data_IF_339985519149
#
_entry.id   IF_339985519149
#
_cell.length_a   1.000
_cell.length_b   1.000
_cell.length_c   1.000
_cell.angle_alpha   90.00
_cell.angle_beta   90.00
_cell.angle_gamma   90.00
#
_symmetry.space_group_name_H-M   'P 1'
#
loop_
_entity.id
_entity.type
_entity.pdbx_description
1 polymer ?
#
# COMPACT_ATOMS: atom_id res chain seq x y z
N UNK A 1 -16.97 -4.21 -0.31
CA UNK A 1 -15.89 -4.16 -1.67
C UNK A 1 -15.51 -5.30 -1.57
N UNK A 2 -15.52 -6.39 -2.45
CA UNK A 2 -15.29 -7.43 -2.14
C UNK A 2 -13.10 -7.06 -2.88
N UNK A 3 -12.71 -8.59 -2.79
CA UNK A 3 -11.19 -8.85 -3.29
C UNK A 3 -10.49 -8.14 -4.09
N UNK A 4 -11.57 -8.85 -5.47
CA UNK A 4 -11.41 -8.88 -6.80
C UNK A 4 -11.60 -7.63 -7.22
N UNK A 5 -12.33 -6.95 -6.66
CA UNK A 5 -13.23 -5.53 -6.87
C UNK A 5 -11.95 -4.50 -6.51
N UNK A 6 -11.07 -4.51 -4.95
CA UNK A 6 -9.82 -4.04 -4.92
C UNK A 6 -8.91 -4.73 -5.52
N UNK A 7 -8.46 -5.32 -5.80
CA UNK A 7 -7.45 -5.56 -6.53
C UNK A 7 -7.16 -4.65 -8.47
N UNK A 8 -8.54 -4.92 -8.92
CA UNK A 8 -8.69 -4.83 -10.01
C UNK A 8 -8.61 -2.91 -10.39
N UNK A 9 -9.37 -2.37 -8.92
CA UNK A 9 -9.37 -1.03 -8.85
C UNK A 9 -7.66 -1.07 -8.22
N UNK A 10 -6.80 -1.38 -7.42
CA UNK A 10 -5.66 -0.82 -7.39
C UNK A 10 -4.71 -0.91 -9.10
N UNK A 11 -5.13 -1.98 -9.32
CA UNK A 11 -4.57 -2.34 -11.16
C UNK A 11 -4.67 -0.97 -11.99
N UNK A 12 -6.10 -0.71 -12.25
CA UNK A 12 -6.32 0.51 -12.65
C UNK A 12 -6.25 1.76 -12.41
N UNK A 13 -5.93 2.01 -10.98
CA UNK A 13 -5.19 3.16 -10.56
C UNK A 13 -4.23 4.12 -11.24
N UNK A 14 -3.16 2.78 -11.37
CA UNK A 14 -1.77 2.94 -11.63
C UNK A 14 -1.57 2.91 -13.12
N UNK A 15 -2.27 1.72 -13.83
CA UNK A 15 -2.16 1.00 -15.72
C UNK A 15 -2.87 0.40 -15.77
N UNK A 16 -3.19 -0.17 -16.48
CA UNK A 16 -4.07 -1.06 -17.33
C UNK A 16 -3.68 -2.83 -16.94
N UNK A 17 -4.75 -3.47 -16.86
CA UNK A 17 -4.76 -4.30 -16.52
C UNK A 17 -3.58 -5.59 -17.71
N UNK A 18 -3.76 -5.09 -18.70
CA UNK A 18 -2.89 -6.01 -19.78
C UNK A 18 -1.24 -5.49 -19.67
N UNK A 19 -0.66 -4.46 -19.32
CA UNK A 19 0.35 -3.78 -18.83
C UNK A 19 0.73 -4.35 -17.45
N UNK A 20 -0.50 -4.49 -16.43
CA UNK A 20 0.51 -4.92 -15.36
C UNK A 20 0.44 -7.19 -15.10
N UNK A 21 -0.55 -7.20 -16.08
CA UNK A 21 -0.29 -8.77 -16.37
C UNK A 21 1.29 -8.93 -17.12
N UNK A 22 1.56 -8.33 -17.72
CA UNK A 22 2.86 -8.00 -18.54
C UNK A 22 4.10 -7.77 -17.76
N UNK A 23 3.84 -6.70 -16.94
CA UNK A 23 5.18 -6.56 -15.80
C UNK A 23 5.26 -8.14 -14.86
N UNK A 24 3.99 -8.62 -14.22
CA UNK A 24 4.40 -9.62 -13.47
C UNK A 24 4.36 -10.78 -14.58
N UNK A 25 4.66 -11.09 -15.02
CA UNK A 25 4.66 -11.97 -16.27
C UNK A 25 3.87 -12.89 -16.13
N UNK A 26 2.68 -12.90 -16.60
CA UNK A 26 1.57 -13.15 -16.04
C UNK A 26 0.33 -13.02 -17.43
N UNK A 27 -0.06 -14.44 -17.93
CA UNK A 27 -0.73 -14.48 -19.23
C UNK A 27 -2.28 -13.12 -18.59
N UNK A 28 -2.68 -12.62 -20.09
CA UNK A 28 -4.02 -11.78 -19.73
C UNK A 28 -4.99 -12.26 -18.68
N UNK A 29 -5.14 -13.26 -19.59
CA UNK A 29 -6.25 -14.67 -19.47
C UNK A 29 -6.45 -14.95 -18.09
N UNK A 30 -5.19 -15.23 -17.38
CA UNK A 30 -5.01 -15.78 -16.64
C UNK A 30 -5.47 -14.79 -15.00
N UNK A 31 -4.66 -13.57 -15.30
CA UNK A 31 -4.86 -12.76 -14.16
C UNK A 31 -5.89 -12.23 -14.21
N UNK A 32 -6.92 -12.56 -15.83
CA UNK A 32 -8.39 -12.14 -15.83
C UNK A 32 -8.97 -13.05 -14.57
N UNK A 33 -9.27 -14.63 -14.70
CA UNK A 33 -9.69 -15.27 -14.45
C UNK A 33 -9.66 -15.22 -12.47
N UNK A 34 -8.56 -14.71 -12.47
CA UNK A 34 -7.84 -14.76 -10.71
C UNK A 34 -8.58 -13.20 -10.06
N UNK A 35 -8.84 -12.22 -11.22
CA UNK A 35 -9.85 -10.99 -10.45
C UNK A 35 -10.90 -11.71 -10.19
N UNK A 36 -11.52 -12.78 -11.09
CA UNK A 36 -13.01 -13.31 -11.15
C UNK A 36 -13.35 -14.07 -10.25
N UNK A 37 -12.13 -14.85 -9.42
CA UNK A 37 -12.19 -15.70 -8.43
C UNK A 37 -10.41 -15.98 -7.61
N UNK A 38 -10.90 -14.36 -6.59
CA UNK A 38 -9.72 -14.05 -5.90
C UNK A 38 -8.95 -15.94 -4.95
N UNK A 39 -10.11 -15.97 -4.25
CA UNK A 39 -10.01 -17.40 -3.44
C UNK A 39 -9.76 -18.96 -3.82
N UNK A 40 -10.14 -18.78 -5.25
CA UNK A 40 -10.26 -19.95 -5.85
C UNK A 40 -8.41 -20.14 -6.70
N UNK A 41 -7.71 -18.75 -6.42
CA UNK A 41 -6.21 -19.24 -7.25
C UNK A 41 -5.20 -19.47 -6.43
N UNK A 42 -4.41 -20.32 -6.84
CA UNK A 42 -3.27 -20.64 -6.70
C UNK A 42 -2.63 -19.53 -5.63
N UNK A 43 -1.84 -20.18 -4.18
CA UNK A 43 -1.21 -18.87 -3.17
C UNK A 43 0.10 -18.12 -4.37
N UNK A 44 0.59 -19.24 -5.15
CA UNK A 44 1.40 -18.79 -6.02
C UNK A 44 1.43 -17.38 -6.79
N UNK A 45 0.20 -17.64 -7.80
CA UNK A 45 -0.27 -16.49 -8.67
C UNK A 45 -0.86 -15.11 -7.67
N UNK A 46 -1.66 -15.32 -6.49
CA UNK A 46 -1.66 -14.48 -5.39
C UNK A 46 -0.98 -13.61 -5.18
N UNK A 47 0.18 -14.27 -4.59
CA UNK A 47 1.80 -13.76 -4.40
C UNK A 47 2.13 -12.98 -5.47
N UNK A 48 2.05 -13.44 -6.47
CA UNK A 48 2.97 -12.72 -8.10
C UNK A 48 2.43 -11.27 -7.80
N UNK A 49 0.90 -11.37 -7.86
CA UNK A 49 -0.04 -10.40 -8.18
C UNK A 49 -0.14 -9.16 -6.81
N UNK A 50 0.16 -9.81 -5.41
CA UNK A 50 0.53 -8.94 -4.57
C UNK A 50 1.73 -8.12 -4.40
N UNK A 51 2.80 -9.22 -4.97
CA UNK A 51 3.85 -8.57 -5.44
C UNK A 51 4.19 -7.40 -6.06
N UNK A 52 3.58 -7.62 -7.48
CA UNK A 52 3.35 -6.94 -8.20
C UNK A 52 2.55 -5.23 -8.23
N UNK A 53 1.72 -5.74 -6.91
CA UNK A 53 1.33 -4.62 -6.37
C UNK A 53 1.54 -3.75 -5.46
N UNK A 54 3.06 -4.13 -4.86
CA UNK A 54 3.57 -3.78 -3.86
C UNK A 54 2.58 -4.19 -2.32
N UNK A 55 1.84 -5.00 -1.95
CA UNK A 55 0.94 -5.24 -1.18
C UNK A 55 1.01 -6.34 -0.50
N UNK A 56 0.51 -6.67 0.98
CA UNK A 56 0.59 -7.57 1.47
C UNK A 56 -0.88 -8.86 1.10
N UNK A 57 0.23 -9.98 1.21
CA UNK A 57 -1.37 -11.20 0.99
C UNK A 57 -1.96 -11.20 2.16
N UNK A 58 -1.52 -10.70 3.41
CA UNK A 58 -1.96 -10.91 4.66
C UNK A 58 -3.11 -9.92 4.76
N UNK A 59 -3.34 -8.86 4.06
CA UNK A 59 -4.13 -7.75 3.69
C UNK A 59 -4.76 -7.72 2.93
N UNK A 60 -5.10 -8.72 2.23
CA UNK A 60 -5.82 -9.13 1.05
C UNK A 60 -7.47 -9.46 1.95
N UNK A 61 -6.52 -10.78 2.82
CA UNK A 61 -7.78 -11.81 3.59
C UNK A 61 -8.53 -10.56 4.39
N UNK A 62 -8.02 -9.68 4.63
CA UNK A 62 -8.60 -8.60 5.83
C UNK A 62 -10.28 -8.28 5.19
N UNK A 63 -10.22 -7.59 3.81
CA UNK A 63 -10.59 -6.94 2.81
C UNK A 63 -12.28 -7.54 3.18
N UNK A 64 -12.07 -8.71 3.15
CA UNK A 64 -14.14 -9.37 3.18
C UNK A 64 -14.42 -9.13 4.81
N UNK A 65 -13.64 -8.80 5.51
CA UNK A 65 -13.82 -8.45 7.25
C UNK A 65 -14.27 -6.96 7.45
N UNK A 66 -14.37 -6.16 6.47
CA UNK A 66 -14.98 -4.52 6.65
C UNK A 66 -13.82 -3.61 7.08
N UNK A 67 -12.32 -4.16 7.13
CA UNK A 67 -11.41 -3.71 8.10
C UNK A 67 -10.78 -2.47 6.61
N UNK A 68 -11.57 -1.57 6.08
CA UNK A 68 -10.42 -0.83 5.10
C UNK A 68 -9.61 0.01 6.28
N UNK A 69 -8.45 -0.63 6.76
CA UNK A 69 -6.98 0.00 7.22
C UNK A 69 -6.06 -0.30 6.52
N UNK A 70 -6.12 0.23 5.14
CA UNK A 70 -5.35 -0.44 3.90
C UNK A 70 -3.96 -0.03 4.47
N UNK A 71 -3.16 -0.89 5.48
CA UNK A 71 -2.09 -1.36 5.49
C UNK A 71 -0.47 -1.36 4.30
N UNK A 72 -0.32 -0.10 3.82
CA UNK A 72 1.05 -0.76 2.71
C UNK A 72 1.99 -1.05 3.53
N UNK A 73 2.20 -2.51 3.51
CA UNK A 73 3.04 -3.86 4.19
C UNK A 73 4.49 -3.36 3.29
N UNK A 74 4.93 -2.34 4.07
CA UNK A 74 6.55 -2.43 4.06
C UNK A 74 7.23 -3.93 3.93
N UNK A 75 7.93 -4.26 2.83
CA UNK A 75 8.94 -5.60 2.77
C UNK A 75 8.80 -5.95 3.77
N UNK A 76 8.51 -7.97 4.11
CA UNK A 76 8.86 -8.42 4.95
C UNK A 76 10.75 -8.14 5.87
N UNK A 77 10.80 -7.28 6.56
CA UNK A 77 11.90 -6.86 7.39
C UNK A 77 12.13 -7.56 8.34
N UNK A 78 13.10 -8.15 8.46
CA UNK A 78 13.42 -9.10 9.48
C UNK A 78 13.92 -7.96 10.57
N UNK A 79 13.62 -7.22 11.34
CA UNK A 79 13.88 -6.26 11.92
C UNK A 79 13.24 -6.36 13.00
N UNK A 80 13.89 -6.67 14.61
CA UNK A 80 13.13 -6.91 15.64
C UNK A 80 12.55 -5.51 16.22
N UNK A 81 11.73 -5.57 17.02
CA UNK A 81 10.77 -4.67 17.44
C UNK A 81 11.29 -3.54 18.62
N UNK A 82 12.37 -3.04 18.11
CA UNK A 82 12.48 -1.69 18.52
C UNK A 82 12.95 -0.42 17.57
N UNK A 83 12.24 0.49 18.55
CA UNK A 83 12.37 1.96 17.71
C UNK A 83 12.18 2.06 16.60
N UNK A 84 10.63 2.22 16.17
CA UNK A 84 10.27 2.73 14.93
C UNK A 84 10.45 3.90 15.22
N UNK A 85 11.62 5.15 14.45
CA UNK A 85 11.67 6.30 14.45
C UNK A 85 10.36 7.73 14.46
N UNK A 86 10.47 8.53 15.42
CA UNK A 86 9.80 8.99 15.76
C UNK A 86 9.72 10.33 14.81
N UNK A 87 8.04 10.43 14.67
CA UNK A 87 7.81 11.37 13.29
C UNK A 87 8.58 12.53 13.03
N UNK A 88 9.40 12.54 14.20
CA UNK A 88 10.03 13.87 13.87
C UNK A 88 11.57 13.93 13.53
N UNK A 89 11.76 12.31 13.72
CA UNK A 89 13.27 12.00 13.06
C UNK A 89 12.86 11.83 11.97
N UNK A 90 12.09 11.22 11.40
CA UNK A 90 11.65 10.93 9.75
C UNK A 90 11.59 12.13 8.95
N UNK A 91 10.59 12.94 9.31
CA UNK A 91 10.74 14.74 8.94
C UNK A 91 11.67 15.04 8.58
N UNK A 92 12.75 14.80 9.76
CA UNK A 92 13.76 15.85 9.74
C UNK A 92 15.56 15.61 8.60
N UNK A 93 15.07 14.65 8.19
CA UNK A 93 16.34 13.51 7.19
C UNK A 93 15.67 13.28 5.85
N UNK A 94 14.18 13.77 5.68
CA UNK A 94 13.15 13.32 4.56
C UNK A 94 13.19 14.40 3.26
N UNK A 95 13.58 14.30 2.21
CA UNK A 95 12.41 15.24 1.20
C UNK A 95 11.13 14.48 1.38
N UNK A 96 10.12 15.87 1.25
CA UNK A 96 9.18 15.68 0.61
C UNK A 96 8.22 15.52 0.27
N UNK A 97 8.17 14.52 -0.87
CA UNK A 97 7.62 14.04 -2.49
C UNK A 97 6.20 14.83 -2.36
N UNK A 98 5.81 15.47 -3.29
CA UNK A 98 4.13 16.40 -3.19
C UNK A 98 3.86 16.34 -4.92
N UNK A 99 3.13 15.53 -5.28
CA UNK A 99 3.00 16.45 -7.14
C UNK A 99 4.07 16.30 -7.79
N UNK A 100 5.00 14.64 -7.62
CA UNK A 100 6.23 14.58 -8.39
C UNK A 100 7.74 15.49 -8.37
N UNK A 101 7.11 16.56 -7.33
CA UNK A 101 8.57 17.58 -6.96
C UNK A 101 8.67 16.83 -5.48
N UNK A 102 10.19 17.57 -5.31
CA UNK A 102 10.91 17.15 -3.63
C UNK A 102 11.21 18.74 -3.26
N UNK A 103 10.48 18.75 -1.83
CA UNK A 103 10.55 19.26 -1.01
C UNK A 103 11.23 19.63 0.15
N UNK A 104 12.08 20.01 0.44
CA UNK A 104 12.32 20.52 1.77
C UNK A 104 11.94 21.22 2.80
N UNK A 105 11.43 20.93 3.59
CA UNK A 105 10.82 22.00 4.55
C UNK A 105 11.92 22.45 5.41
N UNK A 106 11.81 23.65 5.40
CA UNK A 106 12.08 24.29 6.56
C UNK A 106 11.69 23.74 8.16
N UNK A 107 12.31 24.44 9.61
CA UNK A 107 12.38 23.41 10.71
C UNK A 107 10.63 23.91 10.94
N UNK A 108 10.57 25.12 10.80
CA UNK A 108 8.91 25.65 11.48
C UNK A 108 7.67 24.94 10.24
N UNK A 109 7.85 24.88 9.64
CA UNK A 109 6.71 24.07 8.29
C UNK A 109 6.52 22.84 8.71
N UNK A 110 8.14 22.05 9.16
CA UNK A 110 8.06 20.54 9.84
C UNK A 110 7.18 20.22 11.11
N UNK A 111 7.24 20.60 12.04
CA UNK A 111 6.53 21.17 13.20
C UNK A 111 5.34 21.59 13.24
N UNK A 112 4.61 22.17 12.29
CA UNK A 112 3.81 22.21 11.89
C UNK A 112 2.88 21.06 10.78
N UNK A 113 3.52 20.55 10.16
CA UNK A 113 3.58 19.09 9.77
C UNK A 113 3.34 17.85 10.43
N UNK A 114 3.89 17.56 11.76
CA UNK A 114 3.95 17.00 12.61
C UNK A 114 2.69 17.07 13.88
N UNK A 115 2.48 18.48 14.02
CA UNK A 115 1.24 18.48 15.03
C UNK A 115 0.28 18.52 14.13
N UNK A 116 -0.15 18.33 12.94
CA UNK A 116 -1.33 17.98 11.91
C UNK A 116 -1.23 16.54 11.60
N UNK A 117 -0.22 16.23 11.60
CA UNK A 117 -0.19 14.40 11.20
C UNK A 117 -0.47 13.85 12.61
N UNK A 118 -0.02 14.45 13.73
CA UNK A 118 -0.19 13.50 14.92
C UNK A 118 -1.53 13.73 15.54
N UNK A 119 -2.06 15.20 14.91
CA UNK A 119 -4.03 14.85 15.38
C UNK A 119 -4.36 14.62 14.75
N UNK A 120 -4.33 13.92 13.31
CA UNK A 120 -4.96 13.32 12.31
C UNK A 120 -5.03 11.71 12.89
N UNK A 121 -3.66 11.20 12.98
CA UNK A 121 -3.59 10.26 13.81
C UNK A 121 -4.00 9.93 14.85
N UNK A 122 -4.34 10.78 16.10
CA UNK A 122 -4.96 10.37 17.17
C UNK A 122 -6.70 11.13 17.35
N UNK A 123 -6.92 11.20 16.00
CA UNK A 123 -8.39 11.51 15.58
C UNK A 123 -9.33 10.36 15.29
N UNK A 124 -9.28 9.01 16.28
CA UNK A 124 -10.56 8.25 16.17
C UNK A 124 -10.65 8.17 17.72
N UNK A 125 -11.36 9.16 18.61
CA UNK A 125 -12.18 9.07 19.86
C UNK A 125 -12.58 10.16 19.74
N UNK A 126 -14.30 10.02 19.24
CA UNK A 126 -15.17 10.33 19.56
C UNK A 126 -16.31 9.11 19.51
#
# INVERSE_FOLDING_TARGET
>A
MTKEEYLKKLILNRRTLKDFAAEINMPYGTLYSILKNVDGASMYNIMKICKGLHISADGLSQIDKGQTDCFLAEAPNAYSHEERPDLKEILRNSPIRFDGEEYMLPEGERNILIRIIGAVLEGRKE
#
